data_IF_831473795232
#
_entry.id   IF_831473795232
#
_cell.length_a   1.000
_cell.length_b   1.000
_cell.length_c   1.000
_cell.angle_alpha   90.00
_cell.angle_beta   90.00
_cell.angle_gamma   90.00
#
_symmetry.space_group_name_H-M   'P 1'
#
loop_
_entity.id
_entity.type
_entity.pdbx_description
1 polymer ?
#
# COMPACT_ATOMS: atom_id res chain seq x y z
N UNK A 1 0.09 -14.16 -22.30
CA UNK A 1 -0.10 -13.99 -20.38
C UNK A 1 -1.28 -14.32 -20.13
N UNK A 2 -1.45 -15.43 -19.27
CA UNK A 2 -2.93 -15.68 -18.62
C UNK A 2 -3.65 -14.72 -18.15
N UNK A 3 -5.32 -14.00 -18.38
CA UNK A 3 -5.96 -13.56 -18.10
C UNK A 3 -5.94 -12.97 -16.35
N UNK A 4 -5.74 -13.73 -15.80
CA UNK A 4 -5.59 -14.07 -14.25
C UNK A 4 -4.28 -13.35 -14.21
N UNK A 5 -2.96 -12.97 -14.79
CA UNK A 5 -2.26 -12.72 -14.46
C UNK A 5 -2.23 -11.34 -14.77
N UNK A 6 -2.29 -11.20 -16.18
CA UNK A 6 -2.35 -9.80 -16.35
C UNK A 6 -3.53 -8.94 -15.16
N UNK A 7 -4.63 -8.92 -14.84
CA UNK A 7 -5.88 -8.61 -13.63
C UNK A 7 -4.53 -8.67 -12.05
N UNK A 8 -3.78 -9.05 -11.98
CA UNK A 8 -2.80 -8.91 -10.78
C UNK A 8 -1.90 -7.72 -11.19
N UNK A 9 -1.61 -7.89 -12.22
CA UNK A 9 -0.66 -6.99 -12.51
C UNK A 9 -0.69 -5.51 -12.85
N UNK A 10 -2.21 -5.43 -13.21
CA UNK A 10 -2.68 -4.37 -13.23
C UNK A 10 -3.65 -3.44 -12.20
N UNK A 11 -3.81 -3.92 -11.31
CA UNK A 11 -4.39 -3.86 -9.98
C UNK A 11 -3.02 -2.80 -9.57
N UNK A 12 -1.39 -3.91 -8.93
CA UNK A 12 -0.31 -3.73 -8.82
C UNK A 12 -0.03 -2.34 -8.97
N UNK A 13 -0.11 -2.61 -10.77
CA UNK A 13 0.40 -1.20 -10.95
C UNK A 13 -0.33 0.59 -10.58
N UNK A 14 -1.47 0.25 -10.49
CA UNK A 14 -2.57 1.26 -10.21
C UNK A 14 -2.31 1.96 -8.45
N UNK A 15 -2.03 0.66 -8.04
CA UNK A 15 -1.57 0.73 -6.76
C UNK A 15 -0.85 1.50 -6.49
N UNK A 16 0.93 1.04 -7.39
CA UNK A 16 2.10 1.88 -7.11
C UNK A 16 1.68 3.30 -7.34
N UNK A 17 0.61 3.38 -8.81
CA UNK A 17 0.28 5.02 -9.42
C UNK A 17 -0.17 5.98 -8.47
N UNK A 18 -1.21 5.22 -7.46
CA UNK A 18 -1.52 6.02 -6.55
C UNK A 18 -0.24 6.25 -5.25
N UNK A 19 0.61 5.37 -4.84
CA UNK A 19 1.42 5.42 -4.21
C UNK A 19 2.30 6.46 -4.43
N UNK A 20 2.14 7.08 -5.78
CA UNK A 20 3.66 7.95 -5.99
C UNK A 20 2.88 9.11 -5.96
N UNK A 21 1.55 9.06 -6.61
CA UNK A 21 0.52 10.42 -6.81
C UNK A 21 0.57 10.96 -5.23
N UNK A 22 0.70 9.87 -3.61
CA UNK A 22 -0.01 10.74 -2.88
C UNK A 22 1.54 11.73 -2.25
N UNK A 23 2.91 11.10 -2.47
CA UNK A 23 4.38 11.87 -2.00
C UNK A 23 4.09 13.41 -2.39
N UNK A 24 3.98 13.05 -4.21
CA UNK A 24 4.17 14.61 -4.79
C UNK A 24 3.26 15.18 -4.79
N UNK A 25 1.74 14.71 -3.99
CA UNK A 25 0.75 16.21 -3.93
C UNK A 25 1.04 16.80 -2.47
N UNK A 26 2.05 15.98 -1.96
CA UNK A 26 1.60 16.37 -0.20
C UNK A 26 3.45 16.78 -0.16
N UNK A 27 3.90 16.99 -1.08
CA UNK A 27 5.23 18.28 -1.38
C UNK A 27 5.12 19.35 -1.68
N UNK A 28 4.18 19.21 -2.86
CA UNK A 28 3.72 20.51 -3.27
C UNK A 28 2.49 21.44 -2.36
N UNK A 29 2.13 21.08 -1.46
CA UNK A 29 1.50 21.81 -0.74
C UNK A 29 2.21 22.48 0.88
N UNK A 30 3.02 21.83 1.51
CA UNK A 30 3.82 22.55 2.10
C UNK A 30 5.06 23.63 1.40
N UNK A 31 5.10 22.81 0.04
CA UNK A 31 6.38 23.78 -0.73
C UNK A 31 5.74 25.20 -1.06
N UNK A 32 4.52 25.17 -1.58
CA UNK A 32 3.50 26.18 -1.82
C UNK A 32 2.92 27.13 -0.52
N UNK A 33 3.00 26.57 0.70
CA UNK A 33 2.36 27.04 1.63
C UNK A 33 3.60 28.13 2.17
N UNK A 34 4.98 27.38 1.82
CA UNK A 34 6.00 28.07 2.66
C UNK A 34 6.57 29.29 1.94
N UNK A 35 6.10 29.33 0.36
CA UNK A 35 6.59 30.14 -0.60
C UNK A 35 5.33 31.28 -0.70
N UNK A 36 4.49 31.34 0.02
CA UNK A 36 3.27 32.21 0.44
C UNK A 36 3.46 32.61 1.70
N UNK A 37 3.63 32.11 2.05
CA UNK A 37 4.41 32.85 3.78
C UNK A 37 5.21 33.95 3.75
N UNK A 38 6.54 33.27 2.65
CA UNK A 38 7.48 34.53 2.69
C UNK A 38 7.48 35.39 1.63
N UNK A 39 6.49 35.33 0.74
CA UNK A 39 6.31 36.46 -0.36
C UNK A 39 5.61 37.72 0.36
N UNK A 40 4.14 37.18 1.45
CA UNK A 40 3.26 37.64 1.94
C UNK A 40 3.63 38.27 3.42
N UNK A 41 4.80 38.28 4.25
CA UNK A 41 5.13 38.04 5.37
C UNK A 41 4.20 37.57 6.41
N UNK A 42 3.68 36.85 5.94
CA UNK A 42 1.76 36.61 6.78
C UNK A 42 2.03 35.37 7.34
N UNK A 43 2.61 35.30 8.72
CA UNK A 43 2.75 33.86 9.12
C UNK A 43 1.34 33.67 10.00
N UNK A 44 0.65 32.80 9.60
CA UNK A 44 -0.85 32.12 9.99
C UNK A 44 -0.29 31.08 10.48
N UNK A 45 -0.21 30.60 11.96
CA UNK A 45 -0.14 30.00 12.51
C UNK A 45 -1.79 28.17 12.39
N UNK A 46 -2.82 28.96 12.44
CA UNK A 46 -3.95 27.49 11.32
C UNK A 46 -3.23 27.02 10.60
N UNK A 47 -2.59 27.97 9.44
CA UNK A 47 -2.22 27.00 8.62
C UNK A 47 -0.90 26.40 8.56
N UNK A 48 0.11 26.86 9.22
CA UNK A 48 1.41 25.88 9.61
C UNK A 48 0.42 24.67 10.42
N UNK A 49 -0.21 24.85 11.40
CA UNK A 49 -0.81 23.37 11.97
C UNK A 49 -1.44 22.42 11.08
N UNK A 50 -2.03 22.65 9.83
CA UNK A 50 -3.05 21.91 8.65
C UNK A 50 -1.99 21.40 8.03
N UNK A 51 -0.47 21.77 7.85
CA UNK A 51 0.67 21.82 7.05
C UNK A 51 1.67 20.25 8.15
N UNK A 52 1.29 20.58 9.17
CA UNK A 52 1.71 19.66 10.03
C UNK A 52 0.97 18.46 9.95
N UNK A 53 -0.69 18.55 10.42
CA UNK A 53 -1.22 17.27 10.54
C UNK A 53 -1.44 17.01 8.67
N UNK A 54 -1.31 17.25 7.80
CA UNK A 54 -1.06 16.60 6.07
C UNK A 54 0.16 16.16 6.15
N UNK A 55 1.49 16.78 6.93
CA UNK A 55 2.48 15.62 6.90
C UNK A 55 2.35 13.88 7.96
N UNK A 56 1.80 14.36 8.70
CA UNK A 56 1.45 12.87 9.35
C UNK A 56 0.54 12.02 8.82
N UNK A 57 -0.75 12.49 8.31
CA UNK A 57 -1.66 12.21 7.26
C UNK A 57 -1.19 11.14 6.66
N UNK A 58 -0.24 11.97 5.87
CA UNK A 58 0.68 10.95 5.02
C UNK A 58 1.33 9.50 4.86
N UNK A 59 1.64 10.29 6.44
CA UNK A 59 2.66 8.91 6.73
C UNK A 59 1.68 7.81 7.05
N UNK A 60 0.52 8.42 7.80
CA UNK A 60 -0.39 7.08 7.99
C UNK A 60 -0.90 6.16 6.88
N UNK A 61 -0.97 7.53 5.66
CA UNK A 61 -1.83 7.43 4.23
C UNK A 61 -0.79 6.10 3.34
N UNK A 62 0.53 6.60 3.51
CA UNK A 62 1.92 5.76 2.95
C UNK A 62 1.46 4.16 3.38
N UNK A 63 1.79 4.17 4.67
CA UNK A 63 1.80 2.88 5.66
C UNK A 63 0.30 2.06 5.21
N UNK A 64 -0.53 2.48 5.13
CA UNK A 64 -1.94 1.66 4.54
C UNK A 64 -1.59 1.69 3.36
N UNK A 65 -1.52 2.19 2.23
CA UNK A 65 -1.48 1.90 1.00
C UNK A 65 -0.16 0.88 0.85
N UNK A 66 0.87 0.82 1.32
CA UNK A 66 1.77 -0.13 1.47
C UNK A 66 0.93 -1.58 1.87
N UNK A 67 0.15 -1.36 3.16
CA UNK A 67 -0.48 -2.50 3.64
C UNK A 67 -1.53 -3.27 2.54
N UNK A 68 -2.45 -2.72 2.12
CA UNK A 68 -3.25 -2.94 0.98
C UNK A 68 -2.50 -3.26 -0.20
N UNK A 69 -1.46 -2.68 -0.82
CA UNK A 69 -0.73 -2.99 -2.16
C UNK A 69 -0.25 -4.51 -1.80
N UNK A 70 0.32 -4.81 -0.68
CA UNK A 70 1.17 -6.24 -0.22
C UNK A 70 -0.02 -7.31 -0.45
N UNK A 71 -0.98 -7.41 -1.58
CA UNK A 71 -1.54 -8.92 -1.47
C UNK A 71 -1.08 -10.35 -0.77
N UNK A 72 -0.12 -9.82 -0.25
CA UNK A 72 0.34 -11.61 0.60
C UNK A 72 -0.08 -10.51 1.97
N UNK A 73 0.04 -9.31 2.39
CA UNK A 73 -0.22 -8.56 3.85
C UNK A 73 -2.02 -8.93 3.86
N UNK A 74 -2.60 -8.44 3.11
CA UNK A 74 -4.08 -8.49 3.21
C UNK A 74 -4.84 -9.86 3.81
N UNK A 75 -4.01 -11.13 3.46
CA UNK A 75 -4.17 -12.48 3.51
C UNK A 75 -4.09 -13.03 5.25
N UNK A 76 -2.49 -12.16 5.59
CA UNK A 76 -1.63 -11.87 6.78
C UNK A 76 -2.75 -11.11 7.75
N UNK A 77 -2.94 -9.98 7.75
CA UNK A 77 -3.81 -9.21 8.34
C UNK A 77 -5.35 -9.81 8.66
N UNK A 78 -5.99 -10.23 7.51
CA UNK A 78 -6.91 -11.04 8.15
C UNK A 78 -7.01 -12.45 8.63
N UNK A 79 -6.02 -12.90 8.29
CA UNK A 79 -5.71 -14.12 9.36
C UNK A 79 -5.68 -14.00 10.76
N UNK A 80 -4.65 -12.51 11.04
CA UNK A 80 -4.56 -12.04 12.30
C UNK A 80 -5.29 -11.78 12.87
N UNK A 81 -6.28 -11.07 12.25
CA UNK A 81 -7.79 -10.19 12.94
C UNK A 81 -8.86 -10.79 13.12
N UNK A 82 -9.11 -12.01 11.98
CA UNK A 82 -9.94 -12.76 12.17
C UNK A 82 -9.98 -14.20 12.32
N UNK A 83 -8.78 -14.68 13.29
CA UNK A 83 -8.18 -15.93 13.37
C UNK A 83 -9.37 -16.69 13.35
N UNK A 84 -9.16 -17.74 12.59
CA UNK A 84 -9.28 -19.05 12.18
C UNK A 84 -10.26 -18.99 10.67
N UNK A 85 -9.62 -19.27 9.51
CA UNK A 85 -9.93 -20.06 8.60
C UNK A 85 -8.75 -20.46 6.99
N UNK A 86 -8.02 -21.43 7.53
CA UNK A 86 -7.38 -21.26 5.81
C UNK A 86 -6.22 -22.73 5.69
N UNK A 87 -7.12 -24.07 5.91
CA UNK A 87 -6.12 -24.91 5.56
C UNK A 87 -4.88 -24.62 4.95
N UNK A 88 -3.47 -25.04 5.31
CA UNK A 88 -2.61 -25.22 4.54
C UNK A 88 -2.66 -26.24 3.09
N UNK A 89 -2.60 -25.62 2.21
CA UNK A 89 -2.66 -26.80 0.83
C UNK A 89 -1.62 -28.12 1.57
N UNK A 90 -2.49 -28.86 1.58
CA UNK A 90 -2.17 -30.45 2.04
C UNK A 90 -0.57 -30.77 0.90
N UNK A 91 0.49 -30.87 1.67
CA UNK A 91 1.60 -31.48 0.91
C UNK A 91 1.54 -33.22 0.43
N UNK A 92 0.12 -33.43 0.36
CA UNK A 92 -0.22 -34.70 -0.26
C UNK A 92 -0.47 -34.93 -1.65
N UNK A 93 -0.42 -34.00 -2.28
CA UNK A 93 -0.43 -33.78 -3.90
C UNK A 93 1.04 -34.26 -4.44
N UNK A 94 1.92 -33.62 -3.85
CA UNK A 94 3.44 -33.97 -3.87
C UNK A 94 3.75 -35.32 -3.88
N UNK A 95 3.76 -35.95 -3.28
CA UNK A 95 4.43 -37.04 -2.69
C UNK A 95 3.56 -38.35 -3.44
N UNK A 96 2.36 -38.27 -3.51
CA UNK A 96 1.78 -38.96 -4.47
C UNK A 96 2.20 -39.59 -6.25
N UNK A 97 2.98 -38.13 -6.93
CA UNK A 97 2.85 -38.09 -8.00
C UNK A 97 4.49 -38.46 -8.20
N UNK A 98 5.43 -38.45 -7.23
CA UNK A 98 6.81 -39.02 -7.69
C UNK A 98 7.11 -40.25 -7.02
N UNK A 99 5.92 -40.93 -6.63
CA UNK A 99 6.13 -42.58 -6.17
C UNK A 99 5.56 -43.46 -7.30
N UNK A 100 4.57 -43.06 -8.22
CA UNK A 100 3.89 -43.84 -9.44
C UNK A 100 4.94 -43.97 -10.24
N UNK A 101 5.72 -43.57 -10.62
CA UNK A 101 6.72 -43.32 -11.39
C UNK A 101 8.61 -43.94 -11.42
N UNK A 102 8.53 -44.92 -10.45
CA UNK A 102 10.00 -45.16 -10.38
C UNK A 102 9.65 -46.99 -10.30
N UNK A 103 8.87 -47.52 -11.20
CA UNK A 103 9.27 -49.13 -12.02
C UNK A 103 9.86 -49.18 -12.87
#
# INVERSE_FOLDING_TARGET
>A
MSHKTYQMKRKFFLALATQMFLPLTLYVIPCAYTWFTVIFNYYNQAFANIAVISGMLHGLLSTLVMLFIHHPYRVAVVVMVYGCAGKRPSTNVLMVSTSQNTT
#
